data_IF_137690258859
#
_entry.id   IF_137690258859
#
_cell.length_a   1.000
_cell.length_b   1.000
_cell.length_c   1.000
_cell.angle_alpha   90.00
_cell.angle_beta   90.00
_cell.angle_gamma   90.00
#
_symmetry.space_group_name_H-M   'P 1'
#
loop_
_entity.id
_entity.type
_entity.pdbx_description
1 polymer ?
#
# COMPACT_ATOMS: atom_id res chain seq x y z
N UNK A 1 -5.51 11.77 -19.14
CA UNK A 1 -6.36 12.07 -18.09
C UNK A 1 -5.99 13.08 -17.30
N UNK A 2 -7.35 14.02 -16.90
CA UNK A 2 -7.21 15.53 -16.18
C UNK A 2 -7.62 16.09 -17.27
N UNK A 3 -7.60 15.90 -18.63
CA UNK A 3 -8.05 16.75 -19.68
C UNK A 3 -9.52 17.11 -19.09
N UNK A 4 -10.00 18.67 -20.00
CA UNK A 4 -11.27 18.54 -19.80
C UNK A 4 -12.34 17.84 -20.51
N UNK A 5 -13.22 17.56 -20.25
CA UNK A 5 -14.51 16.94 -20.53
C UNK A 5 -14.21 15.16 -20.62
N UNK A 6 -12.94 14.72 -19.94
CA UNK A 6 -12.52 13.17 -19.55
C UNK A 6 -14.18 12.81 -18.86
N UNK A 7 -14.94 11.57 -19.69
CA UNK A 7 -16.03 10.96 -18.75
C UNK A 7 -16.53 10.72 -17.30
N UNK A 8 -15.49 10.09 -17.01
CA UNK A 8 -14.93 9.54 -15.67
C UNK A 8 -14.05 9.98 -14.60
N UNK A 9 -14.70 10.08 -13.11
CA UNK A 9 -13.31 10.47 -12.24
C UNK A 9 -12.66 8.90 -11.57
N UNK A 10 -11.14 9.75 -11.94
CA UNK A 10 -10.33 8.77 -10.91
C UNK A 10 -9.54 8.79 -10.21
N UNK A 11 -9.04 7.79 -9.64
CA UNK A 11 -8.62 7.97 -8.09
C UNK A 11 -7.23 6.85 -8.39
N UNK A 12 -5.64 8.03 -8.35
CA UNK A 12 -4.92 7.09 -8.60
C UNK A 12 -3.84 7.02 -8.10
N UNK A 13 -3.47 5.86 -7.62
CA UNK A 13 -2.43 5.53 -6.53
C UNK A 13 -1.26 5.08 -7.11
N UNK A 14 -0.34 5.62 -6.40
CA UNK A 14 0.98 5.55 -6.46
C UNK A 14 1.51 4.28 -5.67
N UNK A 15 2.12 3.33 -6.49
CA UNK A 15 2.71 2.18 -5.69
C UNK A 15 3.81 2.25 -5.26
N UNK A 16 4.22 1.91 -3.92
CA UNK A 16 5.16 1.80 -3.03
C UNK A 16 5.97 0.53 -3.57
N UNK A 17 6.84 0.97 -4.13
CA UNK A 17 7.77 0.19 -4.29
C UNK A 17 9.27 0.21 -4.35
N UNK A 18 10.44 -0.48 -4.32
CA UNK A 18 11.75 0.41 -3.94
C UNK A 18 12.07 1.62 -4.07
N UNK A 19 11.40 2.23 -3.37
CA UNK A 19 11.59 3.90 -2.53
C UNK A 19 11.79 3.66 -1.42
N UNK A 20 12.36 4.95 -0.60
CA UNK A 20 11.94 4.99 0.67
C UNK A 20 10.85 5.28 1.03
N UNK A 21 9.98 5.29 2.67
CA UNK A 21 8.66 5.88 2.46
C UNK A 21 9.16 7.80 2.32
N UNK A 22 10.17 8.58 2.62
CA UNK A 22 10.18 9.40 2.62
C UNK A 22 9.93 10.18 1.11
N UNK A 23 10.81 8.92 -0.17
CA UNK A 23 10.51 9.22 -1.00
C UNK A 23 9.17 9.25 -2.18
N UNK A 24 8.87 7.86 -1.30
CA UNK A 24 6.42 7.82 -1.83
C UNK A 24 6.02 8.89 -1.17
N UNK A 25 6.25 9.40 -0.02
CA UNK A 25 5.29 10.54 0.62
C UNK A 25 5.32 11.93 -0.17
N UNK A 26 6.66 12.24 -0.89
CA UNK A 26 7.20 13.59 -1.31
C UNK A 26 6.62 13.64 -2.55
N UNK A 27 6.42 12.37 -3.19
CA UNK A 27 5.85 12.68 -4.44
C UNK A 27 4.82 11.89 -4.14
N UNK A 28 3.92 11.60 -3.78
CA UNK A 28 2.35 11.76 -3.06
C UNK A 28 1.93 12.73 -2.98
N UNK A 29 2.55 14.38 -2.48
CA UNK A 29 1.89 15.15 -1.96
C UNK A 29 2.06 16.38 -2.87
N UNK A 30 3.38 16.07 -4.05
CA UNK A 30 3.19 16.76 -5.22
C UNK A 30 2.20 16.39 -5.82
N UNK A 31 2.41 15.00 -6.15
CA UNK A 31 1.51 14.69 -7.34
C UNK A 31 -0.70 15.38 -6.88
N UNK A 32 -0.55 15.02 -5.63
CA UNK A 32 -2.10 15.70 -4.38
C UNK A 32 -1.99 17.35 -5.31
N UNK A 33 -1.34 18.08 -5.04
CA UNK A 33 -1.40 19.35 -5.51
C UNK A 33 -1.58 19.28 -7.23
N UNK A 34 -1.85 18.44 -7.82
CA UNK A 34 -1.97 18.38 -9.59
C UNK A 34 -3.27 17.82 -9.42
N UNK A 35 -3.77 17.15 -8.30
CA UNK A 35 -5.36 16.93 -8.59
C UNK A 35 -6.42 17.75 -9.49
N UNK A 36 -7.28 17.41 -9.80
CA UNK A 36 -8.01 18.27 -10.74
C UNK A 36 -9.49 17.32 -9.89
N UNK A 37 -10.93 18.07 -10.72
CA UNK A 37 -12.14 17.85 -10.54
C UNK A 37 -12.17 15.96 -10.76
N UNK A 38 -11.92 15.36 -11.59
CA UNK A 38 -11.91 14.17 -12.69
C UNK A 38 -10.87 13.72 -12.01
N UNK A 39 -9.51 14.21 -11.34
CA UNK A 39 -8.82 13.14 -11.62
C UNK A 39 -7.52 13.16 -10.37
N UNK A 40 -7.96 12.26 -9.33
CA UNK A 40 -7.54 12.53 -7.62
C UNK A 40 -5.62 11.89 -7.88
N UNK A 41 -5.06 12.65 -7.64
CA UNK A 41 -3.64 12.26 -7.63
C UNK A 41 -3.25 12.20 -6.05
N UNK A 42 -1.99 11.50 -5.50
CA UNK A 42 -1.24 11.54 -4.28
C UNK A 42 -1.81 10.52 -3.65
N UNK A 43 -2.48 9.57 -3.38
CA UNK A 43 -2.74 8.33 -3.01
C UNK A 43 -1.55 7.25 -3.12
N UNK A 44 -1.32 6.31 -1.75
CA UNK A 44 -0.21 5.43 -2.43
C UNK A 44 -0.38 4.17 -2.10
N UNK A 45 -0.13 3.08 -3.25
CA UNK A 45 -0.80 1.83 -2.85
C UNK A 45 0.51 0.71 -2.40
N UNK A 46 -0.14 0.25 -1.45
CA UNK A 46 1.11 -0.50 -0.71
C UNK A 46 0.64 -2.10 -0.61
N UNK A 47 1.50 -2.52 -0.60
CA UNK A 47 1.23 -4.35 -0.73
C UNK A 47 2.35 -5.30 0.31
N UNK A 48 1.55 -5.57 1.61
CA UNK A 48 2.19 -6.10 2.70
C UNK A 48 3.05 -7.74 2.09
N UNK A 49 1.93 -8.48 1.85
CA UNK A 49 2.32 -9.71 1.37
C UNK A 49 1.64 -10.04 0.09
N UNK A 50 1.38 -10.95 -0.77
CA UNK A 50 0.81 -11.56 -2.07
C UNK A 50 -0.64 -12.35 -1.88
N UNK A 51 -0.91 -13.31 -2.68
CA UNK A 51 -2.23 -13.95 -2.42
C UNK A 51 -1.94 -15.22 -2.17
N UNK A 52 -2.96 -15.93 -1.38
CA UNK A 52 -3.09 -17.05 -0.99
C UNK A 52 -3.04 -18.36 -1.98
N UNK A 53 -3.45 -18.03 -3.52
CA UNK A 53 -3.35 -18.52 -4.77
C UNK A 53 -2.14 -19.42 -5.30
N UNK A 54 -1.44 -17.84 -4.56
CA UNK A 54 0.16 -18.11 -5.16
C UNK A 54 0.82 -18.42 -4.07
N UNK A 55 0.40 -19.28 -2.73
CA UNK A 55 1.50 -19.35 -1.78
C UNK A 55 2.40 -18.17 -1.12
N UNK A 56 1.95 -17.01 -1.78
CA UNK A 56 2.48 -15.67 -1.43
C UNK A 56 2.07 -14.67 0.04
N UNK A 57 0.70 -14.91 0.66
CA UNK A 57 -0.12 -14.81 1.55
C UNK A 57 0.94 -15.14 2.61
N UNK A 58 1.16 -13.90 3.36
CA UNK A 58 1.58 -14.43 4.77
C UNK A 58 0.59 -14.56 5.73
N UNK A 59 0.78 -15.72 6.20
CA UNK A 59 -0.02 -16.64 7.18
C UNK A 59 0.03 -16.68 8.98
N UNK A 60 -0.89 -17.02 9.85
CA UNK A 60 -0.13 -17.22 10.91
C UNK A 60 -0.05 -18.86 11.21
N UNK A 61 0.60 -19.36 11.87
CA UNK A 61 1.06 -20.71 11.96
C UNK A 61 0.01 -21.60 12.09
N UNK A 62 -0.73 -22.83 12.00
CA UNK A 62 0.61 -23.74 10.85
C UNK A 62 1.00 -23.08 9.44
N UNK A 63 0.19 -21.93 8.91
CA UNK A 63 0.56 -21.52 7.42
C UNK A 63 -0.72 -22.36 6.63
N UNK A 64 0.31 -23.09 5.43
CA UNK A 64 -0.61 -23.71 4.12
C UNK A 64 -0.53 -25.24 4.48
N UNK A 65 -1.75 -25.62 4.51
CA UNK A 65 -1.80 -27.09 4.94
C UNK A 65 -1.40 -27.70 3.62
N UNK A 66 -0.51 -27.50 2.66
CA UNK A 66 0.01 -28.15 1.46
C UNK A 66 1.60 -28.29 1.87
N UNK A 67 2.16 -27.95 3.19
CA UNK A 67 3.57 -27.90 3.00
C UNK A 67 4.33 -26.78 2.49
N UNK A 68 3.54 -26.02 2.19
CA UNK A 68 4.40 -24.73 0.74
C UNK A 68 5.01 -23.70 2.46
N UNK A 69 6.05 -23.19 1.74
CA UNK A 69 6.93 -22.54 2.75
C UNK A 69 5.53 -21.00 3.14
N UNK A 70 5.61 -20.70 4.18
CA UNK A 70 4.61 -19.26 4.26
C UNK A 70 5.34 -18.12 3.56
N UNK A 71 4.50 -17.00 2.93
CA UNK A 71 4.78 -16.10 2.30
C UNK A 71 5.48 -15.18 2.31
N UNK A 72 5.76 -14.24 1.59
CA UNK A 72 6.55 -12.80 1.66
C UNK A 72 5.87 -11.62 2.09
N UNK A 73 7.25 -11.16 3.32
CA UNK A 73 6.56 -9.85 2.89
C UNK A 73 7.27 -9.03 2.11
N UNK A 74 6.48 -8.77 1.02
CA UNK A 74 6.58 -7.70 -0.11
C UNK A 74 7.11 -6.37 0.21
N UNK A 75 6.44 -5.79 1.73
CA UNK A 75 6.79 -4.50 2.22
C UNK A 75 7.42 -4.98 3.98
N UNK A 76 8.99 -4.67 4.19
CA UNK A 76 8.98 -5.34 5.62
C UNK A 76 8.33 -3.88 6.80
N UNK A 77 8.25 -4.66 7.68
CA UNK A 77 7.25 -4.36 9.00
C UNK A 77 7.77 -2.72 9.32
N UNK A 78 9.10 -2.52 9.28
CA UNK A 78 9.73 -1.29 9.82
C UNK A 78 9.08 -0.18 8.22
N UNK A 79 9.55 -0.57 7.80
CA UNK A 79 9.33 0.08 5.95
C UNK A 79 7.12 0.79 6.21
N UNK A 80 6.70 -0.37 6.33
CA UNK A 80 5.39 -0.10 6.55
C UNK A 80 4.84 0.90 7.93
N UNK A 81 5.50 0.73 8.88
CA UNK A 81 5.31 1.20 10.25
C UNK A 81 5.99 3.42 9.85
N UNK A 82 7.08 3.06 9.46
CA UNK A 82 7.41 4.69 8.82
C UNK A 82 6.64 4.98 7.81
N UNK A 83 5.83 4.50 6.56
CA UNK A 83 4.93 4.97 5.70
C UNK A 83 3.80 5.19 6.40
N UNK A 84 3.40 5.08 7.12
CA UNK A 84 2.06 5.01 7.77
C UNK A 84 2.68 6.46 8.60
N UNK A 85 3.30 6.59 9.31
CA UNK A 85 3.14 7.85 10.03
C UNK A 85 3.71 8.79 9.58
N UNK A 86 4.32 8.55 8.13
CA UNK A 86 4.89 9.45 7.32
C UNK A 86 3.39 10.28 6.73
N UNK A 87 2.54 8.83 6.00
CA UNK A 87 1.32 9.01 5.63
C UNK A 87 0.13 10.73 5.92
N UNK A 88 0.31 10.13 7.44
CA UNK A 88 -0.45 10.51 8.42
C UNK A 88 -0.07 11.92 8.68
N UNK A 89 1.41 12.13 9.25
CA UNK A 89 1.63 13.84 8.89
C UNK A 89 1.88 14.19 7.91
N UNK A 90 1.52 13.79 6.59
CA UNK A 90 1.62 14.46 5.53
C UNK A 90 -0.42 14.90 4.66
N UNK A 91 -0.74 14.10 5.63
CA UNK A 91 -2.54 13.71 4.78
C UNK A 91 -2.20 12.96 3.74
N UNK A 92 -1.68 12.11 3.37
CA UNK A 92 -1.62 11.45 2.17
C UNK A 92 -2.33 10.18 2.74
N UNK A 93 -2.94 9.43 1.95
CA UNK A 93 -3.56 7.91 1.65
C UNK A 93 -3.42 7.20 1.48
N UNK A 94 -3.37 5.66 2.17
CA UNK A 94 -2.34 4.82 1.98
C UNK A 94 -3.56 3.63 1.94
N UNK A 95 -3.82 2.91 0.79
CA UNK A 95 -4.61 1.87 0.50
C UNK A 95 -3.53 0.43 0.30
N UNK A 96 -3.67 -0.39 1.24
CA UNK A 96 -2.86 -1.62 1.86
C UNK A 96 -3.36 -2.73 1.38
N UNK A 97 -2.74 -3.63 0.41
CA UNK A 97 -3.14 -5.32 -0.05
C UNK A 97 -2.63 -6.23 1.24
N UNK A 98 -3.64 -6.54 2.23
CA UNK A 98 -3.57 -7.62 2.98
C UNK A 98 -4.12 -8.88 2.26
N UNK A 99 -3.81 -10.32 2.94
CA UNK A 99 -4.45 -11.53 2.35
C UNK A 99 -4.36 -12.37 3.34
N UNK A 100 -3.58 -12.69 3.67
CA UNK A 100 -3.01 -13.25 5.33
C UNK A 100 -3.50 -12.59 6.04
N UNK A 101 -3.70 -13.20 7.54
CA UNK A 101 -4.37 -13.14 8.81
C UNK A 101 -3.23 -12.86 9.29
N UNK A 102 -1.71 -13.35 9.22
CA UNK A 102 -0.61 -12.65 9.60
C UNK A 102 0.18 -11.05 9.41
N UNK A 103 -0.36 -10.96 7.85
CA UNK A 103 0.12 -9.84 6.86
C UNK A 103 -1.46 -8.69 7.20
N UNK A 104 -2.21 -9.09 7.75
CA UNK A 104 -3.26 -7.98 8.32
C UNK A 104 -2.95 -7.86 9.81
N UNK A 105 -2.92 -8.76 10.20
CA UNK A 105 -2.75 -8.10 11.97
C UNK A 105 -1.56 -7.56 12.32
N UNK A 106 -0.40 -7.54 11.17
CA UNK A 106 0.82 -6.86 11.32
C UNK A 106 0.78 -5.45 10.91
N UNK A 107 -0.40 -5.23 9.86
CA UNK A 107 -0.38 -4.01 9.31
C UNK A 107 -1.47 -2.90 9.79
N UNK A 108 -2.20 -3.87 10.49
CA UNK A 108 -3.42 -3.31 12.18
C UNK A 108 -2.23 -2.45 13.03
N UNK A 109 -1.33 -3.22 13.57
CA UNK A 109 -0.19 -2.96 14.23
C UNK A 109 0.82 -1.84 14.19
N UNK A 110 1.22 -1.68 13.41
CA UNK A 110 1.25 -0.30 12.24
C UNK A 110 1.06 0.78 12.77
N UNK A 111 -0.29 0.52 12.86
CA UNK A 111 -1.19 1.64 12.31
C UNK A 111 -1.38 2.37 13.97
N UNK A 112 -1.34 1.66 15.28
CA UNK A 112 -1.52 2.19 16.09
C UNK A 112 -0.29 2.40 16.88
#
# INVERSE_FOLDING_TARGET
TGEAGFPVRIVSFRRFQALTPEQVVDIAVKLKAKSTDRLRLGAIKLFVDGSIQGFSARLRWPGYYNGAPNGLWYTPPEAISGLYKLALQKGVLVHSHTNGDQATEMALDCLE
#
